data_IF_050340668961
#
_entry.id   IF_050340668961
#
_cell.length_a   1.000
_cell.length_b   1.000
_cell.length_c   1.000
_cell.angle_alpha   90.00
_cell.angle_beta   90.00
_cell.angle_gamma   90.00
#
_symmetry.space_group_name_H-M   'P 1'
#
loop_
_entity.id
_entity.type
_entity.pdbx_description
1 polymer ?
#
# COMPACT_ATOMS: atom_id res chain seq x y z
N UNK A 1 2.27 22.52 -9.76
CA UNK A 1 3.33 21.52 -9.14
C UNK A 1 2.66 19.99 -9.16
N UNK A 2 1.54 19.87 -9.10
CA UNK A 2 1.48 18.51 -9.31
C UNK A 2 1.40 17.72 -10.65
N UNK A 3 1.69 18.41 -11.48
CA UNK A 3 2.27 18.30 -12.95
C UNK A 3 3.64 17.68 -12.70
N UNK A 4 4.70 17.69 -11.83
CA UNK A 4 5.55 16.66 -11.53
C UNK A 4 5.86 15.53 -10.86
N UNK A 5 4.73 15.15 -10.62
CA UNK A 5 4.40 13.70 -9.61
C UNK A 5 4.01 12.73 -10.40
N UNK A 6 4.62 11.41 -10.66
CA UNK A 6 4.78 10.25 -11.20
C UNK A 6 3.51 9.99 -11.36
N UNK A 7 2.38 9.99 -10.53
CA UNK A 7 1.73 9.53 -10.26
C UNK A 7 0.07 10.30 -11.07
N UNK A 8 0.28 11.78 -11.05
CA UNK A 8 -0.16 12.57 -11.88
C UNK A 8 -0.51 12.70 -13.17
N UNK A 9 0.68 12.02 -13.98
CA UNK A 9 0.70 12.06 -14.84
C UNK A 9 -0.49 11.37 -16.24
N UNK A 10 -0.99 12.23 -16.70
CA UNK A 10 -2.09 11.37 -17.85
C UNK A 10 -1.64 10.15 -18.65
N UNK A 11 -2.24 9.27 -18.67
CA UNK A 11 -2.08 8.45 -19.37
C UNK A 11 -2.18 8.34 -21.03
N UNK A 12 -1.41 8.42 -21.67
CA UNK A 12 -1.68 8.72 -23.18
C UNK A 12 -2.66 7.95 -24.05
N UNK A 13 -2.88 6.92 -23.43
CA UNK A 13 -3.67 5.84 -24.34
C UNK A 13 -5.06 6.08 -23.84
N UNK A 14 -5.24 7.03 -22.89
CA UNK A 14 -6.47 7.44 -22.14
C UNK A 14 -6.96 8.85 -22.33
N UNK A 15 -5.72 9.72 -23.49
CA UNK A 15 -6.15 11.51 -23.33
C UNK A 15 -7.48 11.14 -24.09
N UNK A 16 -8.53 10.69 -24.81
CA UNK A 16 -9.63 10.83 -25.23
C UNK A 16 -10.28 9.91 -24.62
N UNK A 17 -10.42 9.74 -23.24
CA UNK A 17 -11.61 8.72 -22.52
C UNK A 17 -12.64 8.74 -22.71
N UNK A 18 -13.74 10.52 -23.05
CA UNK A 18 -14.86 10.24 -23.33
C UNK A 18 -15.43 10.25 -24.83
N UNK A 19 -14.25 9.86 -25.56
CA UNK A 19 -15.20 9.63 -27.07
C UNK A 19 -14.71 8.08 -27.31
N UNK A 20 -14.32 7.31 -25.91
CA UNK A 20 -14.05 5.97 -26.35
C UNK A 20 -15.20 4.99 -25.81
N UNK A 21 -15.51 3.84 -26.45
CA UNK A 21 -16.57 3.19 -26.20
C UNK A 21 -16.07 2.31 -25.24
N UNK A 22 -17.27 1.56 -24.46
CA UNK A 22 -16.98 1.15 -23.07
C UNK A 22 -16.04 -0.21 -23.34
N UNK A 23 -16.10 -0.97 -24.21
CA UNK A 23 -15.25 -1.65 -24.54
C UNK A 23 -13.50 -1.29 -24.62
N UNK A 24 -13.62 -0.54 -25.50
CA UNK A 24 -11.80 0.37 -25.81
C UNK A 24 -11.50 1.09 -24.25
N UNK A 25 -12.66 1.41 -23.54
CA UNK A 25 -12.04 1.74 -21.93
C UNK A 25 -11.46 0.53 -20.92
N UNK A 26 -12.38 -0.81 -21.18
CA UNK A 26 -12.36 -2.23 -20.69
C UNK A 26 -10.87 -2.76 -20.81
N UNK A 27 -10.50 -2.44 -22.20
CA UNK A 27 -9.36 -3.33 -23.11
C UNK A 27 -8.03 -1.81 -22.49
N UNK A 28 -7.73 -0.57 -22.14
CA UNK A 28 -6.77 -0.26 -22.28
C UNK A 28 -6.88 -0.12 -21.00
N UNK A 29 -7.76 -0.39 -19.55
CA UNK A 29 -7.39 -0.83 -18.44
C UNK A 29 -6.65 -2.29 -17.95
N UNK A 30 -6.76 -3.10 -18.89
CA UNK A 30 -6.88 -4.40 -18.77
C UNK A 30 -5.10 -4.10 -19.28
N UNK A 31 -4.88 -3.53 -20.20
CA UNK A 31 -3.78 -3.39 -20.93
C UNK A 31 -2.43 -2.83 -19.93
N UNK A 32 -2.93 -1.61 -19.75
CA UNK A 32 -2.52 -1.11 -18.30
C UNK A 32 -2.47 -2.37 -16.97
N UNK A 33 -3.10 -2.75 -16.40
CA UNK A 33 -2.71 -3.92 -15.27
C UNK A 33 -1.97 -4.73 -15.71
N UNK A 34 -1.39 -5.42 -17.14
CA UNK A 34 -0.62 -6.37 -17.07
C UNK A 34 0.40 -5.86 -17.08
N UNK A 35 1.15 -4.30 -17.01
CA UNK A 35 2.57 -3.84 -16.92
C UNK A 35 2.62 -3.66 -15.56
N UNK A 36 1.67 -4.31 -14.55
CA UNK A 36 2.06 -4.15 -13.26
C UNK A 36 3.02 -5.25 -12.92
N UNK A 37 2.14 -6.15 -13.31
CA UNK A 37 3.15 -7.30 -12.71
C UNK A 37 4.65 -7.98 -13.49
N UNK A 38 4.70 -7.26 -14.93
CA UNK A 38 6.19 -6.84 -15.55
C UNK A 38 6.98 -5.79 -14.98
N UNK A 39 6.32 -5.28 -14.27
CA UNK A 39 7.19 -4.23 -13.47
C UNK A 39 7.35 -4.95 -11.85
N UNK A 40 6.39 -5.68 -11.22
CA UNK A 40 7.19 -5.98 -10.26
C UNK A 40 8.27 -7.41 -10.61
N UNK A 41 7.93 -7.49 -11.40
CA UNK A 41 9.12 -8.75 -12.00
C UNK A 41 10.62 -8.35 -12.14
N UNK A 42 10.83 -7.38 -12.44
CA UNK A 42 12.08 -6.66 -12.33
C UNK A 42 12.38 -6.09 -10.75
N UNK A 43 11.90 -6.16 -9.86
CA UNK A 43 12.76 -6.43 -8.76
C UNK A 43 12.30 -6.96 -7.27
N UNK A 44 11.61 -8.38 -8.03
CA UNK A 44 11.97 -9.98 -7.32
C UNK A 44 13.32 -9.65 -6.33
N UNK A 45 14.32 -9.71 -6.97
CA UNK A 45 15.59 -9.22 -6.10
C UNK A 45 15.58 -8.13 -5.14
N UNK A 46 15.10 -7.25 -5.31
CA UNK A 46 14.46 -6.22 -3.92
C UNK A 46 13.44 -6.93 -2.90
N UNK A 47 12.26 -7.50 -3.53
CA UNK A 47 11.41 -7.83 -2.87
C UNK A 47 11.79 -9.09 -1.98
N UNK A 48 12.71 -9.80 -2.08
CA UNK A 48 13.42 -11.08 -2.03
C UNK A 48 14.14 -10.54 -0.85
N UNK A 49 15.23 -9.31 -0.58
CA UNK A 49 15.60 -8.61 0.90
C UNK A 49 14.95 -8.78 1.51
N UNK A 50 13.85 -8.12 1.39
CA UNK A 50 12.61 -7.35 2.11
C UNK A 50 12.04 -8.87 3.05
N UNK A 51 11.81 -9.92 2.29
CA UNK A 51 11.01 -10.67 2.70
C UNK A 51 11.81 -11.43 3.66
N UNK A 52 13.60 -11.36 3.16
CA UNK A 52 14.68 -12.20 4.23
C UNK A 52 14.53 -11.03 5.54
N UNK A 53 14.67 -10.03 5.39
CA UNK A 53 14.67 -8.96 6.55
C UNK A 53 13.64 -9.71 7.64
N UNK A 54 12.18 -9.43 7.17
CA UNK A 54 11.24 -9.98 7.61
C UNK A 54 10.89 -11.51 8.28
N UNK A 55 11.83 -12.42 7.86
CA UNK A 55 12.03 -13.36 8.28
C UNK A 55 12.61 -13.03 9.14
N UNK A 56 13.71 -12.99 9.00
CA UNK A 56 14.98 -13.00 10.29
C UNK A 56 13.87 -11.85 11.37
N UNK A 57 13.61 -11.10 11.22
CA UNK A 57 12.89 -10.19 12.54
C UNK A 57 11.97 -11.05 12.97
N UNK A 58 11.36 -11.72 12.42
CA UNK A 58 10.20 -12.63 12.88
C UNK A 58 10.59 -14.12 14.09
N UNK A 59 11.88 -14.47 13.50
CA UNK A 59 12.96 -15.62 13.60
C UNK A 59 13.45 -14.94 15.80
N UNK A 60 13.50 -13.57 15.74
CA UNK A 60 13.73 -12.83 16.43
C UNK A 60 13.27 -12.31 17.34
N UNK A 61 11.34 -12.82 17.11
CA UNK A 61 10.40 -12.09 17.77
C UNK A 61 9.75 -10.83 17.99
N UNK A 62 10.57 -10.41 16.50
CA UNK A 62 10.24 -9.10 15.62
C UNK A 62 8.51 -9.34 15.31
N UNK A 63 8.27 -8.15 14.89
CA UNK A 63 6.86 -7.63 13.83
C UNK A 63 7.08 -7.31 12.64
N UNK A 64 6.39 -7.46 11.49
CA UNK A 64 5.95 -6.93 10.52
C UNK A 64 4.83 -5.18 10.65
N UNK A 65 5.82 -4.06 10.22
CA UNK A 65 4.38 -2.94 10.15
C UNK A 65 4.60 -2.30 9.52
N UNK A 66 2.96 -2.23 9.02
CA UNK A 66 2.49 -1.56 7.58
C UNK A 66 2.11 0.12 8.24
N UNK A 67 2.84 0.89 7.36
CA UNK A 67 2.22 2.55 8.01
C UNK A 67 2.32 2.95 6.19
N UNK A 68 0.73 3.71 6.14
CA UNK A 68 0.65 4.25 4.77
C UNK A 68 -0.84 5.56 5.23
N UNK A 69 -0.63 5.67 4.01
CA UNK A 69 -1.92 6.89 4.09
C UNK A 69 -2.96 6.58 2.96
N UNK A 70 -4.49 7.03 2.75
CA UNK A 70 -4.96 6.27 1.80
C UNK A 70 -5.16 4.88 1.47
N UNK A 71 -5.21 4.64 0.05
CA UNK A 71 -5.23 2.97 0.12
C UNK A 71 -4.51 2.23 0.40
N UNK A 72 -2.78 3.32 0.45
CA UNK A 72 -2.02 2.11 0.43
C UNK A 72 -1.98 1.91 2.34
N UNK A 73 -2.44 2.58 3.01
CA UNK A 73 -2.61 2.33 4.24
C UNK A 73 -3.82 1.24 4.66
N UNK A 74 -5.21 1.49 3.94
CA UNK A 74 -5.81 0.31 3.90
C UNK A 74 -5.49 -1.09 3.50
N UNK A 75 -4.67 -0.97 2.10
CA UNK A 75 -4.08 -2.55 1.88
C UNK A 75 -3.05 -2.97 3.31
N UNK A 76 -2.10 -2.36 3.58
CA UNK A 76 -1.92 -2.31 4.82
C UNK A 76 -2.46 -3.31 6.09
N UNK A 77 -3.53 -2.51 6.46
CA UNK A 77 -4.53 -2.84 7.02
C UNK A 77 -5.25 -4.44 6.63
N UNK A 78 -5.40 -4.06 5.34
CA UNK A 78 -6.44 -5.37 4.96
C UNK A 78 -5.25 -6.69 5.32
N UNK A 79 -3.91 -6.83 4.38
CA UNK A 79 -2.99 -7.65 4.95
C UNK A 79 -2.86 -7.95 6.29
N UNK A 80 -2.65 -7.50 6.69
CA UNK A 80 -2.59 -7.46 8.73
C UNK A 80 -3.78 -8.04 9.24
N UNK A 81 -5.23 -7.82 9.05
CA UNK A 81 -6.09 -8.92 9.55
C UNK A 81 -6.11 -9.95 9.01
N UNK A 82 -5.95 -10.26 7.59
CA UNK A 82 -6.13 -11.78 6.97
C UNK A 82 -4.79 -12.45 7.49
N UNK A 83 -3.85 -12.35 8.06
CA UNK A 83 -2.92 -13.29 8.32
C UNK A 83 -2.86 -13.88 9.91
N UNK A 84 -4.05 -13.81 10.42
CA UNK A 84 -4.33 -14.89 11.71
C UNK A 84 -5.00 -16.13 11.21
N UNK A 85 -6.59 -15.19 10.43
CA UNK A 85 -7.36 -16.36 9.92
C UNK A 85 -6.79 -17.32 8.84
N UNK A 86 -5.69 -16.97 8.41
CA UNK A 86 -5.57 -17.43 7.06
C UNK A 86 -3.74 -18.60 7.72
N UNK A 87 -3.05 -18.06 8.33
CA UNK A 87 -1.51 -18.95 9.05
C UNK A 87 -1.86 -18.78 10.16
N UNK A 88 -2.94 -18.40 10.59
CA UNK A 88 -2.62 -19.08 12.55
C UNK A 88 -1.58 -17.97 13.61
N UNK A 89 -1.62 -16.87 12.82
CA UNK A 89 -0.48 -15.90 13.31
C UNK A 89 -0.91 -15.25 14.36
N UNK A 90 -0.07 -14.35 15.62
CA UNK A 90 -0.48 -13.79 16.54
C UNK A 90 -1.20 -12.28 15.93
N UNK A 91 -1.97 -11.32 16.63
CA UNK A 91 -2.47 -10.65 15.34
C UNK A 91 -1.41 -9.29 15.93
N UNK A 92 -0.77 -9.59 16.59
CA UNK A 92 0.50 -8.08 16.89
C UNK A 92 1.47 -8.58 15.92
N UNK A 93 2.00 -9.64 15.48
CA UNK A 93 2.96 -10.60 14.29
C UNK A 93 3.52 -9.24 13.14
N UNK A 94 1.80 -9.54 12.92
CA UNK A 94 1.72 -8.01 11.44
C UNK A 94 0.65 -7.04 12.03
N UNK A 95 1.34 -6.12 11.91
CA UNK A 95 -0.16 -4.53 12.04
C UNK A 95 -0.17 -3.79 10.74
N UNK A 96 -0.80 -3.33 11.03
CA UNK A 96 -1.46 -2.32 10.02
C UNK A 96 -1.77 -0.98 10.64
N UNK A 97 -1.01 0.41 9.86
CA UNK A 97 -1.45 1.79 10.78
C UNK A 97 -1.88 2.31 9.12
N UNK A 98 -2.86 3.29 9.49
CA UNK A 98 -3.11 4.13 8.59
C UNK A 98 -3.32 5.48 9.01
N UNK A 99 -2.83 6.47 8.56
CA UNK A 99 -2.62 8.16 8.63
C UNK A 99 -3.92 8.52 8.66
N UNK A 100 -4.55 9.24 9.90
CA UNK A 100 -5.66 9.66 10.46
C UNK A 100 -6.94 8.43 11.32
N UNK A 101 -6.08 7.64 11.30
CA UNK A 101 -6.33 6.48 12.18
C UNK A 101 -7.66 5.77 11.39
N UNK A 102 -8.50 4.31 12.54
CA UNK A 102 -9.06 3.67 11.70
C UNK A 102 -10.36 4.50 11.30
N UNK A 103 -10.53 5.71 11.21
CA UNK A 103 -11.84 6.38 10.36
C UNK A 103 -11.09 6.23 9.54
N UNK A 104 -10.16 6.29 8.83
CA UNK A 104 -9.50 6.74 7.49
C UNK A 104 -9.72 5.40 6.88
N UNK A 105 -9.86 4.52 7.16
CA UNK A 105 -9.95 3.39 6.64
C UNK A 105 -11.39 3.22 5.86
N UNK A 106 -12.59 3.68 6.61
CA UNK A 106 -13.71 3.83 6.25
C UNK A 106 -14.13 5.49 5.13
N UNK A 107 -13.11 6.30 5.72
CA UNK A 107 -13.74 7.90 5.27
C UNK A 107 -12.61 8.23 4.68
N UNK A 108 -12.38 9.00 3.79
CA UNK A 108 -11.51 10.03 3.12
C UNK A 108 -11.35 11.19 4.68
N UNK A 109 -9.86 11.21 4.60
CA UNK A 109 -9.12 12.05 6.01
C UNK A 109 -8.20 13.31 5.36
N UNK A 110 -8.52 14.04 4.46
CA UNK A 110 -8.03 15.05 3.68
C UNK A 110 -6.53 15.03 4.50
N UNK A 111 -5.54 15.51 3.68
CA UNK A 111 -4.49 16.31 4.31
C UNK A 111 -3.65 14.74 5.63
N UNK A 112 -4.44 13.99 5.83
CA UNK A 112 -3.31 13.19 6.83
C UNK A 112 -1.97 12.62 6.14
N UNK A 113 -1.97 12.60 4.73
CA UNK A 113 -0.82 12.14 3.97
C UNK A 113 0.39 12.81 4.20
N UNK A 114 -0.18 14.27 4.31
CA UNK A 114 1.22 15.19 4.73
C UNK A 114 1.61 15.39 5.82
N UNK A 115 1.10 14.43 6.68
CA UNK A 115 1.32 14.80 8.07
C UNK A 115 2.36 13.49 8.71
N UNK A 116 3.77 13.83 8.26
CA UNK A 116 4.36 12.87 9.00
C UNK A 116 4.58 12.63 10.68
N UNK A 117 4.35 13.76 11.23
CA UNK A 117 4.06 13.10 12.44
C UNK A 117 2.94 12.12 13.27
N UNK A 118 2.10 11.54 12.57
CA UNK A 118 1.35 10.99 12.27
C UNK A 118 1.54 9.21 12.43
N UNK A 119 2.54 9.21 11.74
CA UNK A 119 3.20 8.10 11.45
C UNK A 119 3.96 7.89 12.72
N UNK A 120 5.20 9.06 13.07
CA UNK A 120 5.70 8.77 14.40
C UNK A 120 4.64 8.60 15.67
N UNK A 121 3.73 8.98 15.56
CA UNK A 121 2.66 9.01 16.91
C UNK A 121 2.37 7.62 17.23
N UNK A 122 1.56 6.84 15.85
CA UNK A 122 1.20 5.57 15.42
C UNK A 122 2.60 4.61 16.32
N UNK A 123 3.23 4.99 15.61
CA UNK A 123 4.83 3.81 15.85
C UNK A 123 5.02 3.95 17.46
N UNK A 124 4.90 5.12 18.08
CA UNK A 124 5.35 5.24 19.99
C UNK A 124 4.20 4.49 20.08
N UNK A 125 3.18 4.50 19.87
CA UNK A 125 1.73 3.93 20.34
C UNK A 125 1.88 2.63 20.91
N UNK A 126 2.53 1.55 19.62
CA UNK A 126 3.14 0.28 20.29
C UNK A 126 4.34 0.12 20.20
N UNK A 127 4.74 0.76 21.23
CA UNK A 127 6.31 0.93 21.50
C UNK A 127 7.47 0.73 20.60
N UNK A 128 7.18 0.96 19.24
CA UNK A 128 8.37 1.35 18.37
C UNK A 128 9.17 2.36 18.81
N UNK A 129 10.87 1.90 19.37
CA UNK A 129 11.87 2.82 19.70
C UNK A 129 12.64 2.55 18.98
#
# INVERSE_FOLDING_TARGET
>A
MLENLSTEHRNEKTMNLDEMSIKEVLQSMNEEDRTVALAVEKEIEQIEKVVQTVIKSFEEEGRLIYIGAGTSGRLGILDAVECPPTFGTDDKMVQGFIAGGLKAFTKAVEGAEDREELAEEDLKSIGLN
#
